data_IF_925404735662
#
_entry.id   IF_925404735662
#
_cell.length_a   1.000
_cell.length_b   1.000
_cell.length_c   1.000
_cell.angle_alpha   90.00
_cell.angle_beta   90.00
_cell.angle_gamma   90.00
#
_symmetry.space_group_name_H-M   'P 1'
#
loop_
_entity.id
_entity.type
_entity.pdbx_description
1 polymer ?
#
# COMPACT_ATOMS: atom_id res chain seq x y z
N UNK A 1 -36.07 0.90 -33.86
CA UNK A 1 -35.72 -0.97 -34.21
C UNK A 1 -34.17 -1.34 -34.22
N UNK A 2 -33.08 -0.64 -34.82
CA UNK A 2 -31.46 -0.87 -34.42
C UNK A 2 -31.28 -0.23 -33.17
N UNK A 3 -31.36 0.70 -32.54
CA UNK A 3 -31.07 1.14 -31.11
C UNK A 3 -31.33 -0.21 -30.19
N UNK A 4 -32.94 -0.19 -29.91
CA UNK A 4 -33.36 -1.26 -29.25
C UNK A 4 -32.61 -3.33 -29.41
N UNK A 5 -32.06 -3.44 -30.30
CA UNK A 5 -30.81 -4.54 -30.36
C UNK A 5 -29.66 -3.65 -30.17
N UNK A 6 -28.75 -2.71 -29.83
CA UNK A 6 -27.68 -2.22 -29.82
C UNK A 6 -27.68 -2.52 -28.37
N UNK A 7 -28.92 -1.84 -27.23
CA UNK A 7 -28.81 -1.75 -26.05
C UNK A 7 -29.14 -3.10 -25.61
N UNK A 8 -30.24 -4.14 -26.33
CA UNK A 8 -29.71 -5.93 -26.27
C UNK A 8 -28.43 -6.43 -26.00
N UNK A 9 -27.58 -5.80 -26.92
CA UNK A 9 -26.60 -6.32 -27.09
C UNK A 9 -25.42 -5.64 -25.80
N UNK A 10 -25.92 -4.50 -25.35
CA UNK A 10 -25.03 -3.92 -24.61
C UNK A 10 -24.99 -4.82 -23.25
N UNK A 11 -26.35 -4.98 -22.97
CA UNK A 11 -27.19 -5.68 -21.77
C UNK A 11 -26.78 -6.83 -21.70
N UNK A 12 -26.04 -7.89 -23.00
CA UNK A 12 -25.92 -9.15 -22.82
C UNK A 12 -24.67 -9.31 -22.40
N UNK A 13 -23.70 -8.05 -22.95
CA UNK A 13 -22.25 -8.29 -23.13
C UNK A 13 -21.77 -7.66 -21.13
N UNK A 14 -22.30 -7.66 -20.26
CA UNK A 14 -22.03 -6.66 -19.15
C UNK A 14 -22.11 -8.18 -18.44
N UNK A 15 -20.36 -8.97 -18.79
CA UNK A 15 -19.31 -9.45 -18.10
C UNK A 15 -18.87 -8.52 -17.18
N UNK A 16 -20.18 -7.78 -16.56
CA UNK A 16 -19.61 -7.33 -14.92
C UNK A 16 -19.28 -8.75 -14.34
N UNK A 17 -17.53 -8.38 -14.00
CA UNK A 17 -17.19 -9.72 -12.88
C UNK A 17 -17.70 -9.60 -11.85
N UNK A 18 -18.76 -10.73 -11.86
CA UNK A 18 -19.16 -10.66 -10.53
C UNK A 18 -18.07 -10.97 -9.24
N UNK A 19 -18.34 -10.74 -7.47
CA UNK A 19 -17.30 -11.24 -7.61
C UNK A 19 -17.13 -12.62 -7.02
N UNK A 20 -16.01 -13.15 -7.46
CA UNK A 20 -15.52 -13.89 -8.35
C UNK A 20 -15.12 -14.27 -9.96
N UNK A 21 -14.97 -13.10 -10.59
CA UNK A 21 -14.44 -13.65 -11.95
C UNK A 21 -13.49 -15.09 -12.14
N UNK A 22 -13.75 -15.28 -13.80
CA UNK A 22 -12.70 -16.26 -14.15
C UNK A 22 -11.68 -16.26 -13.89
N UNK A 23 -10.38 -16.81 -13.30
CA UNK A 23 -9.31 -16.96 -12.36
C UNK A 23 -8.11 -16.05 -14.10
N UNK A 24 -8.81 -16.43 -15.31
CA UNK A 24 -8.22 -16.05 -16.50
C UNK A 24 -8.19 -14.01 -16.12
N UNK A 25 -9.18 -13.44 -15.25
CA UNK A 25 -9.05 -12.30 -15.56
C UNK A 25 -7.77 -11.95 -14.46
N UNK A 26 -7.27 -12.60 -14.07
CA UNK A 26 -5.62 -12.02 -13.44
C UNK A 26 -4.40 -12.43 -14.20
N UNK A 27 -4.75 -13.22 -15.40
CA UNK A 27 -3.74 -13.18 -16.35
C UNK A 27 -3.03 -11.63 -16.44
N UNK A 28 -3.93 -10.85 -16.98
CA UNK A 28 -3.25 -9.03 -17.63
C UNK A 28 -2.13 -8.53 -15.99
N UNK A 29 -2.68 -8.62 -14.92
CA UNK A 29 -2.34 -8.49 -13.88
C UNK A 29 -0.85 -8.72 -13.48
N UNK A 30 -0.38 -10.45 -13.74
CA UNK A 30 0.16 -11.12 -13.81
C UNK A 30 1.47 -10.53 -14.75
N UNK A 31 0.99 -10.56 -16.54
CA UNK A 31 1.50 -10.07 -17.38
C UNK A 31 2.41 -8.38 -16.78
N UNK A 32 1.33 -7.71 -16.44
CA UNK A 32 1.46 -6.48 -15.71
C UNK A 32 3.07 -6.47 -14.64
N UNK A 33 2.51 -7.77 -13.54
CA UNK A 33 3.62 -7.14 -12.39
C UNK A 33 4.66 -8.28 -13.36
N UNK A 34 5.10 -8.91 -13.85
CA UNK A 34 5.93 -8.81 -14.75
C UNK A 34 7.24 -8.17 -15.28
N UNK A 35 6.70 -6.96 -16.34
CA UNK A 35 7.07 -6.07 -16.66
C UNK A 35 7.14 -4.93 -15.65
N UNK A 36 6.45 -4.53 -14.61
CA UNK A 36 6.76 -3.85 -13.86
C UNK A 36 8.11 -4.05 -12.80
N UNK A 37 8.34 -5.34 -12.75
CA UNK A 37 9.72 -5.87 -11.92
C UNK A 37 10.71 -5.64 -13.31
N UNK A 38 10.38 -6.05 -14.23
CA UNK A 38 11.92 -6.09 -15.20
C UNK A 38 12.02 -5.07 -15.81
N UNK A 39 11.51 -3.74 -15.89
CA UNK A 39 11.46 -2.71 -16.40
C UNK A 39 12.72 -2.08 -15.27
N UNK A 40 12.56 -1.71 -14.24
CA UNK A 40 13.92 -1.68 -13.12
C UNK A 40 15.10 -2.55 -13.49
N UNK A 41 14.87 -3.55 -13.76
CA UNK A 41 15.56 -4.38 -13.32
C UNK A 41 17.15 -5.00 -14.93
N UNK A 42 16.07 -5.01 -15.68
CA UNK A 42 16.80 -4.66 -17.22
C UNK A 42 17.96 -3.56 -16.67
N UNK A 43 17.58 -2.45 -16.80
CA UNK A 43 18.34 -1.33 -16.81
C UNK A 43 19.54 -1.24 -15.77
N UNK A 44 19.15 -2.21 -14.87
CA UNK A 44 20.44 -2.54 -14.00
C UNK A 44 21.49 -3.42 -14.02
N UNK A 45 20.66 -4.60 -14.75
CA UNK A 45 21.95 -5.36 -15.79
C UNK A 45 22.49 -4.82 -16.59
N UNK A 46 21.68 -4.46 -17.52
CA UNK A 46 22.56 -3.84 -18.81
C UNK A 46 23.38 -2.25 -18.24
N UNK A 47 23.31 -1.94 -17.41
CA UNK A 47 24.04 -0.99 -16.91
C UNK A 47 25.55 -1.74 -15.98
N UNK A 48 25.55 -2.59 -15.51
CA UNK A 48 26.52 -3.68 -14.92
C UNK A 48 27.23 -3.84 -15.96
N UNK A 49 26.86 -4.10 -17.51
CA UNK A 49 27.79 -4.64 -19.00
C UNK A 49 28.39 -3.37 -19.13
N UNK A 50 27.60 -2.34 -19.68
CA UNK A 50 27.78 -1.23 -20.58
C UNK A 50 28.86 -0.18 -19.76
N UNK A 51 28.61 -0.24 -17.99
CA UNK A 51 29.63 0.99 -17.61
C UNK A 51 30.84 0.40 -17.05
N UNK A 52 32.01 1.25 -17.21
CA UNK A 52 33.58 1.29 -16.62
C UNK A 52 33.87 0.24 -15.11
N UNK A 53 34.22 -0.94 -15.34
CA UNK A 53 33.98 -1.63 -14.03
C UNK A 53 35.44 -0.83 -13.55
N UNK A 54 35.85 0.13 -13.15
CA UNK A 54 37.02 0.36 -12.34
C UNK A 54 36.56 0.75 -10.64
N UNK A 55 37.15 -0.62 -10.35
CA UNK A 55 37.16 -0.53 -8.52
C UNK A 55 38.26 -0.02 -7.89
N UNK A 56 38.12 1.18 -6.90
CA UNK A 56 39.56 1.83 -6.14
C UNK A 56 39.03 1.75 -4.49
N UNK A 57 40.34 1.11 -3.70
CA UNK A 57 39.82 1.28 -2.34
C UNK A 57 39.52 2.81 -1.90
N UNK A 58 39.44 3.88 -2.52
CA UNK A 58 38.83 5.16 -2.35
C UNK A 58 37.89 5.50 -2.71
N UNK A 59 37.13 4.58 -3.93
CA UNK A 59 35.81 4.62 -4.76
C UNK A 59 34.29 3.75 -3.26
N UNK A 60 35.27 2.99 -2.78
CA UNK A 60 34.78 1.90 -2.00
C UNK A 60 34.42 1.82 -0.82
N UNK A 61 34.80 3.02 -0.18
CA UNK A 61 34.91 3.65 1.27
C UNK A 61 33.56 4.00 1.66
N UNK A 62 32.87 4.33 2.68
CA UNK A 62 32.20 5.29 3.00
C UNK A 62 32.18 6.07 2.82
N UNK A 63 30.92 7.04 2.57
CA UNK A 63 31.31 8.86 2.49
C UNK A 63 30.82 9.22 4.09
N UNK A 64 32.45 10.09 4.38
CA UNK A 64 32.44 10.53 5.55
C UNK A 64 32.65 11.88 5.28
N UNK A 65 32.31 12.87 4.62
CA UNK A 65 33.28 14.20 4.60
C UNK A 65 34.95 14.39 4.11
N UNK A 66 35.17 13.42 3.55
CA UNK A 66 36.66 13.17 3.34
C UNK A 66 37.63 12.14 4.40
N UNK A 67 37.02 11.88 5.90
CA UNK A 67 37.74 11.35 7.18
C UNK A 67 37.24 9.98 6.63
N UNK A 68 37.69 9.08 7.64
CA UNK A 68 37.14 7.83 7.80
C UNK A 68 36.20 7.66 8.86
N UNK A 69 35.35 6.73 8.97
CA UNK A 69 34.44 6.74 9.64
C UNK A 69 34.79 6.35 10.69
N UNK A 70 34.30 7.18 12.09
CA UNK A 70 34.98 6.93 13.24
C UNK A 70 33.46 6.20 14.23
N UNK A 71 32.21 5.87 13.84
CA UNK A 71 31.40 5.79 14.25
C UNK A 71 31.09 4.14 13.64
N UNK A 72 30.69 3.40 14.64
CA UNK A 72 30.64 2.02 14.34
C UNK A 72 29.03 1.69 14.06
N UNK A 73 28.65 1.19 12.81
CA UNK A 73 27.61 0.53 12.25
C UNK A 73 26.71 -0.02 12.89
N UNK A 74 26.48 -0.12 14.40
CA UNK A 74 26.13 -0.84 14.97
C UNK A 74 25.24 -0.39 15.83
N UNK A 75 24.82 0.87 16.25
CA UNK A 75 24.49 2.23 17.16
C UNK A 75 23.03 1.86 17.07
N UNK A 76 22.89 2.49 18.38
CA UNK A 76 21.26 2.35 19.02
C UNK A 76 20.76 3.03 17.92
N UNK A 77 19.39 2.86 16.91
CA UNK A 77 18.83 4.00 16.46
C UNK A 77 17.86 4.24 17.69
N UNK A 78 17.10 5.49 17.12
CA UNK A 78 15.90 5.81 18.39
C UNK A 78 15.05 4.88 18.22
N UNK A 79 13.92 4.83 19.60
CA UNK A 79 12.80 3.93 19.62
C UNK A 79 11.73 4.79 19.24
N UNK A 80 11.99 6.06 18.58
CA UNK A 80 11.03 6.83 17.69
C UNK A 80 10.44 6.22 16.28
N UNK A 81 11.23 5.34 15.83
CA UNK A 81 10.63 4.37 14.29
C UNK A 81 9.82 3.35 15.12
N UNK A 82 10.06 2.91 15.87
CA UNK A 82 9.39 1.56 16.53
C UNK A 82 8.04 2.13 16.82
N UNK A 83 7.82 2.81 17.30
CA UNK A 83 6.79 3.81 17.81
C UNK A 83 5.40 4.41 16.38
N UNK A 84 6.41 4.69 15.76
CA UNK A 84 5.55 4.53 14.48
C UNK A 84 5.22 3.83 13.30
N UNK A 85 5.95 3.00 13.41
CA UNK A 85 5.73 1.44 12.61
C UNK A 85 4.95 0.89 13.56
N UNK A 86 4.31 0.53 15.02
CA UNK A 86 3.92 0.17 15.88
C UNK A 86 2.46 0.82 15.52
N UNK A 87 2.29 2.08 15.71
CA UNK A 87 1.08 3.01 15.19
C UNK A 87 0.38 2.70 13.80
N UNK A 88 1.08 2.07 12.62
CA UNK A 88 0.70 2.29 11.53
C UNK A 88 0.36 0.90 10.87
N UNK A 89 1.01 -0.39 12.04
CA UNK A 89 0.55 -1.78 11.69
C UNK A 89 -0.90 -2.23 12.21
N UNK A 90 -0.90 -1.04 13.73
CA UNK A 90 -2.49 -0.72 13.83
C UNK A 90 -3.78 -0.16 13.22
N UNK A 91 -3.20 1.15 12.68
CA UNK A 91 -3.96 1.32 11.77
C UNK A 91 -3.87 0.69 10.97
N UNK A 92 -3.03 0.09 9.81
CA UNK A 92 -3.20 -1.01 9.16
C UNK A 92 -4.25 -2.02 8.71
N UNK A 93 -4.39 -2.25 10.47
CA UNK A 93 -5.36 -3.54 10.76
C UNK A 93 -6.67 -2.60 10.67
N UNK A 94 -6.75 -1.56 11.56
CA UNK A 94 -7.87 -0.86 11.38
C UNK A 94 -9.16 -0.71 10.06
N UNK A 95 -8.54 -0.60 8.61
CA UNK A 95 -8.45 -0.53 7.62
C UNK A 95 -9.01 -1.60 6.94
N UNK A 96 -8.59 -3.06 7.65
CA UNK A 96 -9.22 -3.83 7.08
C UNK A 96 -10.68 -4.23 7.14
N UNK A 97 -10.91 -3.70 8.53
CA UNK A 97 -11.81 -3.94 8.84
C UNK A 97 -12.71 -2.87 8.03
N UNK A 98 -12.72 -1.19 7.58
CA UNK A 98 -13.51 -0.69 7.33
C UNK A 98 -13.47 -1.24 5.44
N UNK A 99 -13.05 -2.07 5.46
CA UNK A 99 -13.12 -2.54 3.66
C UNK A 99 -14.50 -2.86 3.22
N UNK A 100 -14.86 -4.49 4.53
CA UNK A 100 -15.84 -5.30 4.10
C UNK A 100 -17.64 -3.91 4.49
N UNK A 101 -17.16 -3.49 5.33
CA UNK A 101 -18.27 -2.46 5.76
C UNK A 101 -18.46 -1.41 4.52
N UNK A 102 -17.48 -0.83 4.15
CA UNK A 102 -17.65 0.17 2.89
C UNK A 102 -18.61 -0.32 1.35
N UNK A 103 -18.03 -1.58 1.20
CA UNK A 103 -18.58 -2.95 0.47
C UNK A 103 -20.11 -2.87 1.04
N UNK A 104 -20.54 -3.14 1.84
CA UNK A 104 -21.96 -3.42 1.84
C UNK A 104 -22.62 -2.23 2.29
N UNK A 105 -21.95 -0.77 2.52
CA UNK A 105 -22.61 0.18 2.58
C UNK A 105 -23.15 0.33 1.18
N UNK A 106 -22.36 0.23 0.32
CA UNK A 106 -22.73 0.42 -1.10
C UNK A 106 -23.65 -0.45 -1.65
N UNK A 107 -24.46 -1.33 -0.96
CA UNK A 107 -25.80 -2.34 -1.47
C UNK A 107 -27.00 -1.73 -1.30
N UNK A 108 -27.79 -2.17 -1.76
CA UNK A 108 -29.24 -1.54 -1.97
C UNK A 108 -30.33 -1.86 -1.13
N UNK A 109 -29.62 -2.80 0.42
CA UNK A 109 -30.33 -3.73 1.34
C UNK A 109 -30.10 -2.10 2.74
N UNK A 110 -30.94 -1.19 2.57
CA UNK A 110 -31.34 -0.15 2.75
C UNK A 110 -31.64 -0.35 4.67
N UNK A 111 -31.84 -1.37 4.93
CA UNK A 111 -32.28 -1.95 6.55
C UNK A 111 -31.11 -1.85 7.12
N UNK A 112 -30.22 -2.66 6.99
CA UNK A 112 -28.94 -2.77 7.51
C UNK A 112 -27.85 -1.65 7.40
N UNK A 113 -28.07 -0.84 6.38
CA UNK A 113 -27.23 0.41 5.87
C UNK A 113 -27.02 1.51 7.40
N UNK A 114 -28.69 1.50 7.53
CA UNK A 114 -28.34 2.30 9.58
C UNK A 114 -27.90 1.87 10.35
N UNK A 115 -27.89 0.56 10.78
CA UNK A 115 -27.00 0.22 12.14
C UNK A 115 -25.52 -0.06 11.56
N UNK A 116 -25.61 -0.26 10.60
CA UNK A 116 -23.75 -0.69 10.02
C UNK A 116 -23.13 1.33 10.34
N UNK A 117 -24.24 2.05 9.75
CA UNK A 117 -23.54 3.30 9.62
C UNK A 117 -23.07 3.86 11.29
N UNK A 118 -23.90 3.61 12.07
CA UNK A 118 -23.61 4.05 13.45
C UNK A 118 -22.75 3.05 13.89
N UNK A 119 -22.46 1.96 13.83
CA UNK A 119 -20.80 0.91 14.60
C UNK A 119 -20.07 1.91 13.52
N UNK A 120 -19.79 2.07 12.64
CA UNK A 120 -18.56 2.83 11.88
C UNK A 120 -18.51 3.90 12.44
N UNK A 121 -19.41 5.08 12.38
CA UNK A 121 -18.96 5.75 13.88
C UNK A 121 -18.35 5.78 15.30
N UNK A 122 -19.03 4.78 15.76
CA UNK A 122 -18.56 4.41 17.29
C UNK A 122 -17.11 3.61 16.88
N UNK A 123 -16.72 2.68 15.38
CA UNK A 123 -15.23 2.30 15.38
C UNK A 123 -14.81 3.46 15.23
N UNK A 124 -14.85 4.23 13.93
CA UNK A 124 -13.59 5.45 14.23
C UNK A 124 -13.58 6.55 15.16
N UNK A 125 -14.77 6.46 16.04
CA UNK A 125 -14.27 6.98 17.10
C UNK A 125 -13.76 6.76 18.43
N UNK A 126 -13.34 5.68 18.08
CA UNK A 126 -12.50 4.70 19.48
C UNK A 126 -11.31 4.65 18.49
N UNK A 127 -10.68 5.03 16.88
CA UNK A 127 -10.06 4.79 16.17
C UNK A 127 -9.46 6.47 17.07
N UNK A 128 -10.21 6.96 16.81
CA UNK A 128 -9.69 8.59 17.24
C UNK A 128 -9.28 8.95 18.56
N UNK A 129 -10.05 8.27 19.32
CA UNK A 129 -9.84 8.66 20.67
C UNK A 129 -8.26 7.61 21.11
N UNK A 130 -7.47 6.78 20.48
CA UNK A 130 -6.39 5.92 20.52
C UNK A 130 -5.07 6.53 19.90
N UNK A 131 -5.60 7.57 18.79
CA UNK A 131 -4.57 7.78 17.96
C UNK A 131 -4.66 9.39 18.83
N UNK A 132 -5.59 10.33 19.25
CA UNK A 132 -5.46 11.52 19.87
C UNK A 132 -4.55 11.19 21.16
N UNK A 133 -4.88 10.25 22.29
CA UNK A 133 -4.20 9.54 23.13
C UNK A 133 -2.57 9.39 23.11
N UNK A 134 -2.25 8.62 21.96
CA UNK A 134 -0.97 8.31 20.78
C UNK A 134 -0.33 9.78 20.97
N UNK A 135 -0.92 10.68 20.08
CA UNK A 135 -0.34 12.36 20.13
C UNK A 135 -0.07 13.00 21.47
N UNK A 136 -0.82 12.79 22.45
CA UNK A 136 -0.81 13.41 23.67
C UNK A 136 0.45 12.79 24.57
N UNK A 137 0.39 11.91 24.24
CA UNK A 137 1.47 10.75 24.85
C UNK A 137 3.30 10.72 24.22
N UNK A 138 2.85 12.22 22.75
CA UNK A 138 4.49 12.59 22.47
C UNK A 138 4.90 11.47 21.62
N UNK A 139 3.96 10.70 21.11
CA UNK A 139 4.77 9.24 19.85
C UNK A 139 5.26 9.71 18.76
N UNK A 140 4.35 10.97 18.58
CA UNK A 140 4.28 11.64 17.14
C UNK A 140 5.36 12.75 17.43
N UNK A 141 6.05 13.32 18.03
CA UNK A 141 6.95 14.15 18.49
C UNK A 141 8.45 13.72 17.51
N UNK A 142 8.22 14.47 16.92
CA UNK A 142 9.99 14.72 15.44
C UNK A 142 10.59 16.34 15.96
N UNK A 143 11.16 16.18 17.56
CA UNK A 143 11.97 17.06 17.94
C UNK A 143 13.03 16.41 18.97
#
# INVERSE_FOLDING_TARGET
>A
MFESALLLQATANSNIPGVGGPVTAYWPVMIFFVFAVAFPVLPIILGRFVRPSIYGKAKMRPYECGIDPVTEAHDRFTVRYYIVAMLFLIFDVETIFLLPWAIIFMGDDFTFTKFALIEMFVFIGILVVGYYYAWRKGALEWA
#
